data_IF_300365563126
#
_entry.id   IF_300365563126
#
_cell.length_a   1.000
_cell.length_b   1.000
_cell.length_c   1.000
_cell.angle_alpha   90.00
_cell.angle_beta   90.00
_cell.angle_gamma   90.00
#
_symmetry.space_group_name_H-M   'P 1'
#
loop_
_entity.id
_entity.type
_entity.pdbx_description
1 polymer ?
#
# COMPACT_ATOMS: atom_id res chain seq x y z
N UNK A 1 27.76 -7.74 11.25
CA UNK A 1 26.20 -7.66 11.17
C UNK A 1 26.19 -7.37 9.74
N UNK A 2 25.87 -8.03 9.07
CA UNK A 2 25.21 -7.31 7.47
C UNK A 2 23.92 -7.85 7.51
N UNK A 3 23.05 -6.65 7.60
CA UNK A 3 21.83 -6.82 7.02
C UNK A 3 21.74 -7.24 5.74
N UNK A 4 21.18 -8.43 5.13
CA UNK A 4 20.57 -8.85 4.13
C UNK A 4 19.64 -8.36 3.79
N UNK A 5 19.90 -7.67 2.65
CA UNK A 5 18.35 -6.85 1.80
C UNK A 5 17.14 -8.03 1.70
N UNK A 6 16.51 -8.10 2.72
CA UNK A 6 15.13 -8.85 2.48
C UNK A 6 14.31 -7.75 1.63
N UNK A 7 14.44 -8.32 0.78
CA UNK A 7 13.14 -7.74 -0.31
C UNK A 7 12.34 -7.75 0.43
N UNK A 8 11.04 -6.48 0.84
CA UNK A 8 9.71 -6.32 1.01
C UNK A 8 9.06 -7.61 0.40
N UNK A 9 8.75 -8.73 0.76
CA UNK A 9 7.81 -9.59 0.48
C UNK A 9 6.17 -8.86 1.12
N UNK A 10 5.26 -9.39 0.15
CA UNK A 10 3.93 -9.33 0.60
C UNK A 10 3.36 -10.02 0.91
N UNK A 11 2.92 -10.33 2.33
CA UNK A 11 2.36 -11.58 3.02
C UNK A 11 0.81 -11.32 2.15
N UNK A 12 0.52 -12.20 1.17
CA UNK A 12 -0.84 -12.69 0.51
C UNK A 12 -2.03 -13.21 1.48
N UNK A 13 -3.47 -12.96 1.42
CA UNK A 13 -4.12 -13.96 2.15
C UNK A 13 -4.11 -13.58 3.68
N UNK A 14 -3.66 -12.48 4.21
CA UNK A 14 -3.59 -11.63 5.55
C UNK A 14 -4.80 -11.89 6.15
N UNK A 15 -5.74 -12.27 6.86
CA UNK A 15 -6.55 -12.00 7.77
C UNK A 15 -6.71 -11.08 8.19
N UNK A 16 -8.14 -10.47 8.01
CA UNK A 16 -8.72 -9.24 8.55
C UNK A 16 -9.76 -9.00 9.71
N UNK A 17 -9.38 -8.95 10.89
CA UNK A 17 -10.68 -9.04 11.83
C UNK A 17 -11.59 -7.60 11.98
N UNK A 18 -12.30 -7.62 12.16
CA UNK A 18 -13.59 -6.62 12.51
C UNK A 18 -12.61 -5.48 13.76
N UNK A 19 -12.73 -4.34 13.44
CA UNK A 19 -12.26 -3.20 14.59
C UNK A 19 -10.74 -3.25 14.46
N UNK A 20 -9.99 -4.62 14.48
CA UNK A 20 -8.77 -4.56 13.69
C UNK A 20 -7.90 -2.88 13.26
N UNK A 21 -6.94 -2.62 14.25
CA UNK A 21 -6.21 -1.24 13.85
C UNK A 21 -5.09 -1.70 13.02
N UNK A 22 -5.62 -0.35 11.93
CA UNK A 22 -4.43 -0.58 10.50
C UNK A 22 -3.70 0.81 10.73
N UNK A 23 -2.54 0.81 10.73
CA UNK A 23 -1.64 1.90 10.20
C UNK A 23 -1.67 2.90 8.86
N UNK A 24 -1.62 4.18 8.76
CA UNK A 24 -1.60 4.29 7.67
C UNK A 24 -0.66 6.05 7.70
N UNK A 25 -0.18 6.22 6.45
CA UNK A 25 0.97 7.60 6.35
C UNK A 25 0.68 8.04 5.17
N UNK A 26 0.09 9.21 5.27
CA UNK A 26 -0.44 10.23 4.06
C UNK A 26 0.36 11.22 3.77
N UNK A 27 0.48 11.73 2.54
CA UNK A 27 1.23 12.81 2.41
C UNK A 27 0.74 14.07 3.16
N UNK A 28 -0.76 14.29 3.16
CA UNK A 28 -1.22 15.39 3.50
C UNK A 28 -2.11 14.76 5.04
N UNK A 29 -2.25 13.78 5.30
CA UNK A 29 -2.53 14.07 6.95
C UNK A 29 -1.69 13.04 7.61
N UNK A 30 -0.41 12.93 7.23
CA UNK A 30 0.71 11.88 8.01
C UNK A 30 0.38 11.08 9.05
N UNK A 31 0.63 10.39 9.83
CA UNK A 31 0.16 9.00 10.26
C UNK A 31 -0.97 8.99 11.16
N UNK A 32 -1.73 8.24 10.72
CA UNK A 32 -3.20 7.69 11.57
C UNK A 32 -3.09 6.18 11.58
N UNK A 33 -4.21 6.23 12.64
CA UNK A 33 -4.94 4.63 13.15
C UNK A 33 -6.00 4.45 13.47
N UNK A 34 -6.88 3.87 11.73
CA UNK A 34 -7.92 3.54 11.59
C UNK A 34 -8.26 1.99 12.18
N UNK A 35 -9.29 1.92 12.42
CA UNK A 35 -10.16 0.47 12.44
C UNK A 35 -10.53 0.08 10.92
N UNK A 36 -10.45 -1.31 10.96
CA UNK A 36 -10.96 -1.96 9.81
C UNK A 36 -12.92 -2.40 9.86
N UNK A 37 -13.29 -2.16 8.87
CA UNK A 37 -14.51 -2.19 9.28
C UNK A 37 -15.39 -3.32 8.59
N UNK A 38 -14.31 -4.31 8.37
CA UNK A 38 -15.37 -5.67 7.43
C UNK A 38 -16.40 -5.47 6.36
N UNK A 39 -16.73 -3.99 6.00
CA UNK A 39 -17.54 -4.02 5.48
C UNK A 39 -16.95 -3.58 3.84
N UNK A 40 -17.32 -4.93 3.02
CA UNK A 40 -17.10 -4.32 1.69
C UNK A 40 -17.76 -3.21 1.04
N UNK A 41 -16.97 -2.43 0.29
CA UNK A 41 -17.98 -1.18 0.06
C UNK A 41 -17.51 -1.41 -1.38
N UNK A 42 -19.64 -1.38 -2.13
CA UNK A 42 -19.35 -1.85 -3.60
C UNK A 42 -19.20 -0.02 -4.14
N UNK A 43 -17.86 -0.14 -5.11
CA UNK A 43 -17.87 1.59 -6.04
C UNK A 43 -18.14 1.76 -7.30
N UNK A 44 -19.09 2.54 -7.65
CA UNK A 44 -19.49 2.54 -8.51
C UNK A 44 -18.38 3.34 -9.57
N UNK A 45 -17.86 3.23 -10.73
CA UNK A 45 -17.23 3.67 -11.73
C UNK A 45 -18.23 4.48 -12.47
N UNK A 46 -18.11 5.45 -13.49
CA UNK A 46 -18.93 5.98 -14.41
C UNK A 46 -17.62 5.75 -16.14
N UNK A 47 -17.39 4.24 -17.05
CA UNK A 47 -16.73 4.53 -17.79
C UNK A 47 -17.11 5.80 -18.90
N UNK A 48 -16.04 5.74 -19.89
CA UNK A 48 -16.27 7.17 -20.48
C UNK A 48 -17.19 6.89 -21.87
N UNK A 49 -17.60 5.71 -22.20
CA UNK A 49 -18.94 5.73 -22.60
C UNK A 49 -20.40 5.44 -21.72
N UNK A 50 -20.35 5.86 -20.60
CA UNK A 50 -21.23 6.40 -19.58
C UNK A 50 -21.91 5.08 -18.80
N UNK A 51 -20.78 4.05 -18.93
CA UNK A 51 -21.19 2.17 -18.41
C UNK A 51 -21.06 3.06 -17.34
N UNK A 52 -21.78 2.18 -16.62
CA UNK A 52 -21.48 2.11 -14.76
C UNK A 52 -20.58 0.76 -14.21
N UNK A 53 -19.69 0.87 -13.86
CA UNK A 53 -19.04 0.01 -13.18
C UNK A 53 -18.94 -0.44 -12.05
N UNK A 54 -18.85 -1.84 -11.38
CA UNK A 54 -18.89 -2.14 -9.94
C UNK A 54 -17.70 -2.27 -9.18
N UNK A 55 -16.79 -1.99 -7.92
CA UNK A 55 -16.07 -2.73 -8.16
C UNK A 55 -16.12 -2.61 -6.01
N UNK A 56 -15.54 -4.16 -5.47
CA UNK A 56 -16.18 -4.50 -4.31
C UNK A 56 -14.52 -3.94 -3.81
N UNK A 57 -14.49 -2.94 -2.47
CA UNK A 57 -13.42 -2.48 -2.20
C UNK A 57 -13.84 -2.54 -0.51
N UNK A 58 -12.30 -2.10 -0.14
CA UNK A 58 -12.81 -2.48 1.41
C UNK A 58 -12.70 -0.97 1.81
N UNK A 59 -12.62 -0.95 3.50
CA UNK A 59 -12.75 0.57 4.74
C UNK A 59 -12.43 0.19 5.41
N UNK A 60 -11.84 1.24 6.42
CA UNK A 60 -11.67 1.63 7.48
C UNK A 60 -11.84 2.91 8.03
N UNK A 61 -12.24 2.77 8.95
CA UNK A 61 -12.53 4.18 9.81
C UNK A 61 -11.84 5.15 10.43
N UNK A 62 -11.64 6.03 10.37
CA UNK A 62 -10.72 7.02 11.35
C UNK A 62 -11.50 7.27 12.71
N UNK A 63 -10.65 7.38 13.50
CA UNK A 63 -11.72 8.02 14.72
C UNK A 63 -11.36 9.79 14.51
N UNK A 64 -12.94 10.38 15.32
CA UNK A 64 -13.01 11.49 14.90
C UNK A 64 -11.84 12.66 15.41
N UNK A 65 -10.99 12.34 15.85
CA UNK A 65 -9.75 12.91 17.05
C UNK A 65 -8.57 12.70 15.76
N UNK A 66 -8.79 11.97 14.69
CA UNK A 66 -7.80 11.93 14.08
C UNK A 66 -7.76 12.95 13.08
N UNK A 67 -6.74 13.49 12.09
CA UNK A 67 -6.76 14.38 10.85
C UNK A 67 -7.09 13.37 10.02
N UNK A 68 -8.73 13.92 9.05
CA UNK A 68 -9.35 13.32 7.82
C UNK A 68 -8.18 12.86 6.63
N UNK A 69 -8.85 12.00 6.20
CA UNK A 69 -7.77 11.57 5.10
C UNK A 69 -8.27 12.55 3.85
N UNK A 70 -7.07 12.87 3.24
CA UNK A 70 -7.31 14.81 2.60
C UNK A 70 -6.60 13.91 1.12
N UNK A 71 -7.66 14.93 0.13
CA UNK A 71 -7.12 14.87 -1.28
C UNK A 71 -5.56 15.46 -1.20
N UNK A 72 -4.69 14.09 -1.60
CA UNK A 72 -3.37 13.95 -1.61
C UNK A 72 -2.77 12.89 -0.82
N UNK A 73 -3.78 12.09 0.12
CA UNK A 73 -3.22 10.90 0.50
C UNK A 73 -3.62 9.66 -0.37
N UNK A 74 -4.38 9.86 -1.60
CA UNK A 74 -4.50 8.53 -2.11
C UNK A 74 -3.28 8.00 -2.57
N UNK A 75 -3.37 6.45 -2.38
CA UNK A 75 -1.73 5.77 -2.86
C UNK A 75 -0.81 5.15 -1.49
N UNK A 76 -1.32 5.99 0.11
CA UNK A 76 -1.28 5.45 0.82
C UNK A 76 -1.05 4.18 1.12
N UNK A 77 -0.33 3.36 1.45
CA UNK A 77 -0.51 2.00 2.23
C UNK A 77 -1.28 2.53 3.60
N UNK A 78 -1.68 1.36 4.06
CA UNK A 78 -2.98 0.59 4.85
C UNK A 78 -1.55 -0.71 5.56
N UNK A 79 -1.43 -0.80 6.50
CA UNK A 79 -0.63 -1.72 7.39
C UNK A 79 -0.82 -2.06 8.48
N UNK A 80 -0.69 -3.44 9.05
CA UNK A 80 -0.77 -3.71 10.46
C UNK A 80 0.27 -3.25 11.48
N UNK A 81 0.12 -3.24 12.52
CA UNK A 81 1.02 -3.24 13.49
C UNK A 81 2.57 -3.71 13.50
N UNK A 82 2.73 -4.46 12.79
CA UNK A 82 3.68 -5.36 12.55
C UNK A 82 4.85 -4.76 11.32
N UNK A 83 3.87 -3.90 10.17
CA UNK A 83 4.13 -3.25 8.89
C UNK A 83 3.86 -4.60 7.73
N UNK A 84 2.98 -5.31 8.31
CA UNK A 84 2.84 -5.75 6.89
C UNK A 84 1.47 -5.34 5.97
N UNK A 85 1.65 -5.07 4.82
CA UNK A 85 0.72 -4.31 3.66
C UNK A 85 -0.57 -5.04 3.88
N UNK A 86 -1.72 -4.32 4.03
CA UNK A 86 -2.98 -4.79 3.87
C UNK A 86 -3.43 -4.34 2.46
N UNK A 87 -3.30 -2.85 2.10
CA UNK A 87 -3.88 -2.56 1.21
C UNK A 87 -3.60 -1.14 0.73
N UNK A 88 -4.25 -0.88 -0.01
CA UNK A 88 -4.02 0.93 -0.74
C UNK A 88 -5.02 1.74 -0.81
N UNK A 89 -4.97 2.60 -0.06
CA UNK A 89 -5.82 3.77 0.00
C UNK A 89 -6.19 4.57 -0.71
N UNK A 90 -7.33 4.85 -2.07
CA UNK A 90 -7.27 5.69 -2.85
C UNK A 90 -8.86 6.68 -2.75
N UNK A 91 -9.40 6.55 -1.62
CA UNK A 91 -10.57 7.76 -1.61
C UNK A 91 -11.05 7.88 0.26
N UNK A 92 -11.77 9.09 0.17
CA UNK A 92 -12.25 9.39 1.63
C UNK A 92 -13.66 9.48 1.51
N UNK A 93 -14.22 9.10 2.33
CA UNK A 93 -16.14 9.14 2.28
C UNK A 93 -16.12 9.92 4.00
N UNK A 94 -17.62 10.53 4.03
CA UNK A 94 -18.03 11.36 5.29
C UNK A 94 -16.42 11.96 5.77
N UNK A 95 -15.85 13.51 4.85
CA UNK A 95 -15.32 13.79 5.32
C UNK A 95 -13.47 13.27 5.34
N UNK A 96 -13.60 12.63 4.72
CA UNK A 96 -12.65 11.34 4.86
C UNK A 96 -12.02 10.90 6.35
N UNK A 97 -12.98 10.32 6.76
CA UNK A 97 -13.74 9.82 8.18
C UNK A 97 -13.69 7.95 7.81
N UNK A 98 -13.90 7.94 6.70
CA UNK A 98 -14.34 6.77 6.18
C UNK A 98 -12.76 6.56 5.45
N UNK A 99 -11.75 5.88 5.26
CA UNK A 99 -11.07 5.47 4.00
C UNK A 99 -11.49 4.52 3.03
N UNK A 100 -11.27 4.77 2.14
CA UNK A 100 -12.02 3.49 1.31
C UNK A 100 -10.33 2.86 0.32
N UNK A 101 -10.34 1.64 0.42
CA UNK A 101 -8.63 0.59 0.26
C UNK A 101 -8.96 -0.44 -0.46
N UNK A 102 -8.20 -0.36 -1.58
CA UNK A 102 -8.18 -1.80 -2.32
C UNK A 102 -7.00 -3.16 -1.46
N UNK A 103 -7.97 -3.98 -1.21
CA UNK A 103 -7.07 -5.17 -0.53
C UNK A 103 -6.12 -5.51 -1.59
N UNK A 104 -4.88 -5.72 -0.49
CA UNK A 104 -3.28 -5.63 -1.05
C UNK A 104 -3.42 -7.56 -2.63
N UNK A 105 -4.40 -8.30 -2.25
CA UNK A 105 -4.08 -9.35 -2.69
C UNK A 105 -5.21 -9.13 -4.10
N UNK A 106 -6.48 -7.99 -4.05
CA UNK A 106 -6.81 -7.60 -5.40
C UNK A 106 -6.02 -6.68 -6.30
N UNK A 107 -5.12 -6.05 -5.62
CA UNK A 107 -4.07 -5.19 -5.89
C UNK A 107 -3.23 -6.32 -6.84
N UNK A 108 -2.69 -6.87 -6.02
CA UNK A 108 -1.68 -8.04 -6.78
C UNK A 108 -2.32 -8.74 -7.72
N UNK A 109 -3.51 -9.27 -8.40
CA UNK A 109 -4.17 -10.01 -8.83
C UNK A 109 -4.43 -8.95 -10.11
N UNK A 110 -4.64 -7.64 -9.82
CA UNK A 110 -4.99 -6.57 -11.08
C UNK A 110 -3.80 -6.58 -11.45
N UNK A 111 -2.65 -6.57 -10.54
CA UNK A 111 -1.07 -6.07 -11.38
C UNK A 111 -0.71 -7.09 -12.47
N UNK A 112 -1.34 -8.25 -11.81
CA UNK A 112 -0.84 -9.82 -12.49
C UNK A 112 -1.68 -9.88 -13.82
N UNK A 113 -3.27 -9.79 -13.95
CA UNK A 113 -3.59 -9.69 -14.90
C UNK A 113 -3.05 -8.49 -15.80
N UNK A 114 -3.00 -7.20 -15.37
CA UNK A 114 -2.59 -6.05 -16.50
C UNK A 114 -1.18 -6.51 -17.01
N UNK A 115 -0.25 -6.94 -16.56
CA UNK A 115 1.39 -7.57 -16.96
C UNK A 115 1.42 -8.92 -17.22
N UNK A 116 0.99 -9.55 -16.93
CA UNK A 116 1.28 -11.04 -17.02
C UNK A 116 2.32 -11.82 -16.37
N UNK A 117 2.56 -10.93 -15.66
CA UNK A 117 3.78 -11.14 -14.79
C UNK A 117 2.97 -12.60 -13.76
N UNK A 118 4.08 -13.29 -12.70
CA UNK A 118 4.04 -14.38 -12.00
C UNK A 118 4.03 -14.03 -10.75
N UNK A 119 4.93 -13.10 -10.47
CA UNK A 119 5.10 -11.99 -9.46
C UNK A 119 5.29 -10.68 -8.99
N UNK A 120 4.89 -10.41 -7.80
CA UNK A 120 5.04 -8.84 -7.87
C UNK A 120 5.77 -8.76 -6.23
N UNK A 121 6.48 -7.51 -6.91
CA UNK A 121 7.41 -7.04 -5.66
C UNK A 121 7.49 -5.71 -5.25
N UNK A 122 7.20 -5.12 -4.58
CA UNK A 122 7.21 -3.65 -3.62
C UNK A 122 8.40 -3.13 -3.24
N UNK A 123 9.58 -2.99 -4.09
CA UNK A 123 11.06 -2.53 -4.03
C UNK A 123 10.64 -1.13 -2.91
N UNK A 124 10.82 -1.41 -1.44
CA UNK A 124 11.59 -0.13 -0.86
C UNK A 124 13.10 -0.01 -1.25
N UNK A 125 12.73 1.09 -1.07
CA UNK A 125 14.06 2.03 -1.81
C UNK A 125 15.49 1.73 -1.20
N UNK A 126 16.68 1.55 -2.17
CA UNK A 126 17.79 1.50 -1.81
C UNK A 126 18.55 2.61 -0.91
N UNK A 127 19.38 1.91 0.01
CA UNK A 127 20.49 2.90 1.02
C UNK A 127 21.39 4.28 0.04
N UNK A 128 21.50 5.33 0.41
CA UNK A 128 22.03 6.08 -0.29
C UNK A 128 23.65 5.86 0.05
N UNK A 129 24.50 5.21 -0.89
CA UNK A 129 25.98 4.95 -0.50
C UNK A 129 26.37 4.66 -2.15
N UNK A 130 27.04 5.15 -2.67
CA UNK A 130 28.20 4.98 -3.87
C UNK A 130 28.38 3.59 -3.93
N UNK A 131 28.67 3.31 -5.36
CA UNK A 131 29.12 2.18 -5.75
C UNK A 131 30.63 2.02 -4.95
N UNK A 132 31.33 2.42 -4.23
CA UNK A 132 32.63 2.35 -3.94
C UNK A 132 32.83 1.09 -4.79
N UNK A 133 33.86 1.10 -5.92
CA UNK A 133 34.91 0.72 -7.02
C UNK A 133 36.15 0.55 -5.92
N UNK A 134 35.89 -0.98 -5.77
CA UNK A 134 36.70 -1.81 -5.03
C UNK A 134 38.14 -1.33 -5.34
N UNK A 135 38.83 -1.14 -4.26
CA UNK A 135 40.39 -0.54 -4.09
C UNK A 135 41.06 -1.81 -4.78
N UNK A 136 41.77 -2.01 -5.82
CA UNK A 136 42.57 -3.11 -6.77
C UNK A 136 42.10 -3.69 -7.79
N UNK A 137 41.53 -3.09 -8.84
CA UNK A 137 41.96 -3.66 -10.41
C UNK A 137 41.88 -2.60 -10.97
N UNK A 138 43.19 -2.78 -11.22
CA UNK A 138 43.84 -2.62 -12.49
C UNK A 138 45.22 -2.18 -12.19
N UNK A 139 46.45 -2.13 -12.91
CA UNK A 139 47.11 -3.17 -13.76
C UNK A 139 48.29 -3.30 -13.59
N UNK A 140 49.10 -4.44 -14.46
CA UNK A 140 50.23 -4.83 -14.56
C UNK A 140 51.89 -4.31 -14.01
N UNK A 141 52.76 -5.52 -14.10
CA UNK A 141 54.04 -4.99 -14.30
C UNK A 141 55.25 -5.61 -13.03
N UNK A 142 55.78 -6.78 -13.16
CA UNK A 142 57.01 -6.93 -12.62
C UNK A 142 56.56 -8.33 -11.67
#
# INVERSE_FOLDING_TARGET
MFLKAENGYIEQGLPLDHGQPLHTYGCESNAAICRYSILPTTIFTVAANGERRATDEQSVCRRASQPSFEPGDSGALLFTGYGNAVGMAFGGQVQGQIVVFTHIDDLIADIKEQTAVDEVVFYTQEWPGEPSRGPGERDSGY
#
